data_IF_386634188531
#
_entry.id   IF_386634188531
#
_cell.length_a   1.000
_cell.length_b   1.000
_cell.length_c   1.000
_cell.angle_alpha   90.00
_cell.angle_beta   90.00
_cell.angle_gamma   90.00
#
_symmetry.space_group_name_H-M   'P 1'
#
loop_
_entity.id
_entity.type
_entity.pdbx_description
1 polymer ?
#
# COMPACT_ATOMS: atom_id res chain seq x y z
N UNK A 1 27.98 8.24 2.07
CA UNK A 1 28.48 7.47 3.77
C UNK A 1 28.09 6.31 3.65
N UNK A 2 29.77 6.01 4.10
CA UNK A 2 29.51 4.27 4.31
C UNK A 2 28.48 3.42 5.25
N UNK A 3 27.71 2.73 4.81
CA UNK A 3 27.07 1.81 5.59
C UNK A 3 27.35 1.66 7.05
N UNK A 4 28.44 1.39 7.53
CA UNK A 4 28.92 1.30 8.63
C UNK A 4 28.82 2.12 9.79
N UNK A 5 29.29 3.51 9.11
CA UNK A 5 29.38 4.49 9.50
C UNK A 5 27.55 5.02 9.62
N UNK A 6 26.77 4.65 8.62
CA UNK A 6 25.18 4.74 9.17
C UNK A 6 24.47 4.05 10.43
N UNK A 7 24.93 2.78 10.37
CA UNK A 7 24.44 1.80 11.32
C UNK A 7 24.67 1.89 12.75
N UNK A 8 26.07 2.77 12.87
CA UNK A 8 26.52 3.14 14.36
C UNK A 8 26.10 4.63 14.47
N UNK A 9 26.06 5.36 13.38
CA UNK A 9 25.21 6.86 13.55
C UNK A 9 23.88 6.31 14.00
N UNK A 10 22.83 5.41 13.55
CA UNK A 10 21.05 5.39 14.13
C UNK A 10 21.31 4.60 15.33
N UNK A 11 22.40 3.66 15.64
CA UNK A 11 22.48 2.78 16.98
C UNK A 11 22.69 4.08 18.53
N UNK A 12 23.43 5.38 18.04
CA UNK A 12 23.97 6.51 19.01
C UNK A 12 22.70 6.86 18.82
N UNK A 13 21.74 7.48 17.87
CA UNK A 13 21.10 8.44 17.73
C UNK A 13 19.45 7.70 19.01
N UNK A 14 19.62 6.00 18.90
CA UNK A 14 18.66 5.35 19.86
C UNK A 14 19.08 5.54 21.19
N UNK A 15 20.41 5.59 21.19
CA UNK A 15 20.87 5.56 22.74
C UNK A 15 20.87 6.96 23.32
N UNK A 16 21.32 7.88 22.81
CA UNK A 16 21.39 9.27 22.98
C UNK A 16 19.51 9.59 23.20
N UNK A 17 18.91 9.75 22.29
CA UNK A 17 17.75 9.93 22.54
C UNK A 17 16.54 9.16 22.62
N UNK A 18 16.87 7.83 23.19
CA UNK A 18 15.77 6.91 23.36
C UNK A 18 14.56 6.69 22.50
N UNK A 19 14.41 5.31 22.27
CA UNK A 19 13.07 4.89 21.53
C UNK A 19 11.81 5.37 21.11
N UNK A 20 11.31 6.13 22.07
CA UNK A 20 10.17 7.36 22.30
C UNK A 20 10.18 8.11 21.52
N UNK A 21 11.07 9.24 21.52
CA UNK A 21 11.61 10.30 21.12
C UNK A 21 11.63 9.69 19.41
N UNK A 22 12.42 8.87 19.38
CA UNK A 22 12.55 8.81 17.54
C UNK A 22 11.27 7.83 17.06
N UNK A 23 10.45 7.30 17.71
CA UNK A 23 9.06 7.18 17.49
C UNK A 23 8.67 8.31 17.16
N UNK A 24 8.77 9.02 18.00
CA UNK A 24 7.54 10.47 17.92
C UNK A 24 8.36 11.77 16.69
N UNK A 25 9.67 11.11 16.33
CA UNK A 25 10.17 12.01 15.34
C UNK A 25 9.55 11.35 14.05
N UNK A 26 9.83 10.04 13.78
CA UNK A 26 8.57 9.13 12.30
C UNK A 26 7.59 9.66 12.44
N UNK A 27 6.68 9.45 13.34
CA UNK A 27 5.32 9.97 13.36
C UNK A 27 5.01 10.87 12.34
N UNK A 28 6.13 12.42 12.99
CA UNK A 28 5.94 13.49 12.56
C UNK A 28 6.47 13.95 11.05
N UNK A 29 7.60 13.22 11.10
CA UNK A 29 8.30 12.59 8.97
C UNK A 29 7.04 12.53 8.42
N UNK A 30 6.49 11.36 8.75
CA UNK A 30 5.09 10.74 7.95
C UNK A 30 4.08 11.84 8.40
N UNK A 31 3.69 12.55 8.59
CA UNK A 31 2.57 13.74 8.52
C UNK A 31 3.31 14.92 7.50
N UNK A 32 4.62 15.36 7.74
CA UNK A 32 5.71 15.85 6.84
C UNK A 32 5.33 15.67 5.83
N UNK A 33 5.84 14.46 5.31
CA UNK A 33 5.18 14.00 4.00
C UNK A 33 4.25 13.42 3.49
N UNK A 34 3.20 12.99 4.19
CA UNK A 34 1.74 13.29 3.72
C UNK A 34 0.82 14.89 3.68
N UNK A 35 1.47 15.92 4.36
CA UNK A 35 1.38 17.38 3.52
C UNK A 35 1.97 17.64 2.22
N UNK A 36 3.41 16.83 2.07
CA UNK A 36 3.73 17.22 1.29
C UNK A 36 3.06 16.89 0.06
N UNK A 37 2.88 15.87 0.06
CA UNK A 37 2.21 14.62 -1.13
C UNK A 37 0.42 15.76 -1.19
N UNK A 38 0.30 16.24 -0.20
CA UNK A 38 -1.22 16.90 -0.69
C UNK A 38 -0.66 18.31 -1.80
N UNK A 39 0.06 19.00 -0.87
CA UNK A 39 0.65 20.31 -1.35
C UNK A 39 1.34 20.26 -2.50
N UNK A 40 1.73 19.05 -3.27
CA UNK A 40 2.43 18.95 -4.34
C UNK A 40 1.16 18.63 -5.11
N UNK A 41 0.03 17.99 -5.36
CA UNK A 41 -1.01 17.08 -6.01
C UNK A 41 -1.64 18.49 -6.66
N UNK A 42 -1.97 19.71 -5.52
CA UNK A 42 -2.58 21.07 -5.76
C UNK A 42 -1.62 21.29 -6.69
N UNK A 43 -0.49 21.61 -6.66
CA UNK A 43 0.72 22.47 -7.47
C UNK A 43 1.41 23.78 -6.57
N UNK A 44 1.49 23.04 -5.47
CA UNK A 44 1.63 23.65 -4.48
C UNK A 44 3.42 23.70 -3.65
N UNK A 45 3.86 22.55 -4.11
CA UNK A 45 4.74 21.87 -3.55
C UNK A 45 5.69 21.39 -4.75
N UNK A 46 7.30 21.33 -4.43
CA UNK A 46 7.93 20.69 -5.54
C UNK A 46 8.38 19.52 -5.84
N UNK A 47 8.93 18.63 -6.52
CA UNK A 47 9.03 17.01 -6.49
C UNK A 47 9.85 17.22 -5.36
N UNK A 48 11.18 18.33 -5.46
CA UNK A 48 12.06 18.23 -4.45
C UNK A 48 11.95 18.30 -2.67
N UNK A 49 11.08 19.38 -2.84
CA UNK A 49 10.05 19.67 -1.31
C UNK A 49 9.51 18.10 -0.60
N UNK A 50 9.16 16.84 -2.17
CA UNK A 50 8.02 15.61 -1.34
C UNK A 50 9.41 14.65 -1.49
N UNK A 51 10.87 14.68 -2.08
CA UNK A 51 11.79 13.72 -2.16
C UNK A 51 12.74 14.06 -0.81
N UNK A 52 12.71 15.29 -0.34
CA UNK A 52 13.54 15.58 1.16
C UNK A 52 12.39 14.87 2.41
N UNK A 53 11.37 15.06 1.96
CA UNK A 53 10.39 14.08 2.78
C UNK A 53 10.55 12.74 3.13
N UNK A 54 10.19 12.04 1.88
CA UNK A 54 10.66 10.89 1.57
C UNK A 54 11.88 10.23 2.11
N UNK A 55 12.62 11.21 1.75
CA UNK A 55 14.52 10.58 2.32
C UNK A 55 14.26 10.60 4.42
N UNK A 56 13.26 11.51 4.45
CA UNK A 56 13.11 11.84 6.37
C UNK A 56 12.40 10.52 6.88
N UNK A 57 11.66 10.36 5.69
CA UNK A 57 11.11 8.84 6.58
C UNK A 57 11.58 7.50 6.06
N UNK A 58 12.35 7.56 5.38
CA UNK A 58 13.44 6.27 5.14
C UNK A 58 14.26 6.01 6.60
N UNK A 59 14.87 7.56 6.60
CA UNK A 59 15.52 7.66 7.71
C UNK A 59 15.30 6.88 9.14
N UNK A 60 14.02 7.60 9.11
CA UNK A 60 13.23 6.64 10.34
C UNK A 60 13.22 5.35 10.46
N UNK A 61 12.84 5.20 9.30
CA UNK A 61 12.04 3.95 9.38
C UNK A 61 12.87 3.02 9.29
N UNK A 62 14.46 2.94 9.03
CA UNK A 62 15.74 2.70 8.67
C UNK A 62 16.12 2.29 9.78
N UNK A 63 15.62 3.41 10.96
CA UNK A 63 15.94 3.77 12.99
C UNK A 63 15.14 2.56 13.70
N UNK A 64 13.61 2.55 12.98
CA UNK A 64 12.36 1.68 13.75
C UNK A 64 13.12 0.26 13.41
N UNK A 65 13.25 0.03 12.33
CA UNK A 65 13.58 -1.19 11.83
C UNK A 65 14.84 -1.86 12.75
N UNK A 66 15.36 -1.16 12.94
CA UNK A 66 17.01 -1.94 13.85
C UNK A 66 16.30 -1.74 15.69
N UNK A 67 15.46 -0.97 15.84
CA UNK A 67 14.86 -1.30 16.88
C UNK A 67 13.58 -2.67 17.10
N UNK A 68 13.13 -2.68 16.37
CA UNK A 68 12.27 -3.80 15.97
C UNK A 68 13.00 -5.66 15.86
N UNK A 69 13.56 -5.46 15.17
CA UNK A 69 14.54 -6.02 14.12
C UNK A 69 14.31 -6.17 12.57
N UNK A 70 15.92 -5.92 12.23
CA UNK A 70 15.77 -6.02 11.00
C UNK A 70 15.28 -6.85 10.26
N UNK A 71 15.67 -8.10 10.47
CA UNK A 71 15.19 -9.75 9.91
C UNK A 71 13.97 -9.55 9.86
N UNK A 72 13.33 -9.17 11.13
CA UNK A 72 11.78 -9.56 11.46
C UNK A 72 11.23 -8.44 10.31
N UNK A 73 11.46 -7.02 10.00
CA UNK A 73 11.16 -6.17 8.76
C UNK A 73 11.34 -6.79 7.76
N UNK A 74 12.25 -6.83 7.65
CA UNK A 74 12.69 -7.60 5.90
C UNK A 74 11.56 -9.10 5.99
N UNK A 75 11.74 -9.91 6.68
CA UNK A 75 10.78 -10.93 6.50
C UNK A 75 9.25 -10.51 6.40
N UNK A 76 8.63 -9.11 7.27
CA UNK A 76 7.51 -9.21 6.28
C UNK A 76 7.04 -8.02 5.33
N UNK A 77 8.47 -7.61 5.21
CA UNK A 77 8.09 -7.10 3.65
C UNK A 77 8.26 -7.78 2.71
N UNK A 78 8.59 -9.19 2.58
CA UNK A 78 8.82 -10.14 1.66
C UNK A 78 7.36 -10.43 1.40
N UNK A 79 6.94 -10.82 2.14
CA UNK A 79 5.57 -11.56 2.59
C UNK A 79 4.34 -10.20 1.84
N UNK A 80 4.62 -9.35 2.11
CA UNK A 80 3.87 -7.85 1.49
C UNK A 80 3.88 -8.13 0.16
N UNK A 81 5.31 -7.97 -0.12
CA UNK A 81 5.68 -7.75 -1.55
C UNK A 81 5.11 -9.31 -2.37
N UNK A 82 5.03 -10.03 -1.95
CA UNK A 82 4.14 -11.22 -3.06
C UNK A 82 2.88 -11.52 -2.73
N UNK A 83 2.46 -10.76 -1.65
CA UNK A 83 0.47 -10.34 -1.80
C UNK A 83 0.53 -9.56 -2.69
N UNK A 84 1.60 -8.38 -2.88
CA UNK A 84 1.31 -7.35 -4.05
C UNK A 84 1.18 -8.19 -5.39
N UNK A 85 2.76 -8.55 -5.89
CA UNK A 85 2.34 -9.48 -6.95
C UNK A 85 1.47 -10.33 -6.98
N UNK A 86 0.91 -11.08 -6.22
CA UNK A 86 -0.08 -11.91 -6.68
C UNK A 86 -1.55 -11.34 -7.13
N UNK A 87 -1.81 -9.85 -6.68
CA UNK A 87 -2.97 -8.85 -6.26
C UNK A 87 -2.67 -8.03 -8.29
N UNK A 88 -1.90 -7.83 -8.70
CA UNK A 88 -1.05 -7.53 -9.64
C UNK A 88 -1.32 -8.21 -10.90
N UNK A 89 -0.67 -9.66 -10.71
CA UNK A 89 -1.35 -10.53 -11.52
C UNK A 89 -2.67 -11.01 -11.71
N UNK A 90 -3.66 -10.94 -10.83
CA UNK A 90 -5.12 -10.71 -10.54
C UNK A 90 -5.55 -9.69 -11.47
N UNK A 91 -5.30 -8.39 -11.37
CA UNK A 91 -5.85 -7.04 -12.19
C UNK A 91 -5.37 -7.70 -13.66
N UNK A 92 -3.97 -7.75 -13.92
CA UNK A 92 -3.88 -8.16 -15.35
C UNK A 92 -4.39 -8.57 -16.26
N UNK A 93 -4.61 -10.27 -15.43
CA UNK A 93 -5.37 -11.14 -15.94
C UNK A 93 -7.49 -10.93 -16.12
N UNK A 94 -7.75 -9.93 -15.03
CA UNK A 94 -8.67 -9.25 -15.37
C UNK A 94 -9.06 -8.39 -16.58
N UNK A 95 -7.77 -7.37 -16.45
CA UNK A 95 -7.78 -7.11 -18.01
C UNK A 95 -7.77 -7.39 -19.40
N UNK A 96 -7.30 -8.68 -19.26
CA UNK A 96 -6.73 -9.19 -20.54
C UNK A 96 -8.02 -9.93 -21.02
N UNK A 97 -8.99 -10.74 -19.74
CA UNK A 97 -10.43 -10.88 -20.06
C UNK A 97 -11.60 -9.76 -20.76
N UNK A 98 -11.56 -8.68 -20.53
CA UNK A 98 -11.46 -7.41 -20.59
C UNK A 98 -12.15 -7.09 -21.85
N UNK A 99 -10.48 -6.87 -22.42
CA UNK A 99 -9.95 -6.33 -23.25
C UNK A 99 -10.05 -7.71 -24.33
N UNK A 100 -10.34 -8.89 -24.56
CA UNK A 100 -10.86 -9.44 -25.25
C UNK A 100 -12.84 -9.86 -25.32
N UNK A 101 -13.35 -8.99 -26.40
CA UNK A 101 -14.79 -9.34 -26.51
C UNK A 101 -14.90 -11.12 -26.94
N UNK A 102 -15.08 -11.38 -27.20
CA UNK A 102 -16.00 -12.88 -26.98
C UNK A 102 -16.28 -13.51 -28.20
N UNK A 103 -14.99 -14.01 -28.90
CA UNK A 103 -14.96 -14.15 -30.28
C UNK A 103 -15.53 -15.70 -30.75
N UNK A 104 -16.71 -15.73 -29.86
CA UNK A 104 -17.47 -17.44 -29.58
C UNK A 104 -19.01 -16.90 -29.05
N UNK A 105 -19.67 -16.43 -30.07
CA UNK A 105 -20.97 -16.38 -30.19
C UNK A 105 -21.67 -15.94 -32.00
N UNK A 106 -20.91 -16.73 -32.73
CA UNK A 106 -21.58 -16.98 -34.44
C UNK A 106 -21.70 -18.41 -34.51
N UNK A 107 -22.83 -19.24 -33.98
CA UNK A 107 -23.04 -20.37 -34.07
C UNK A 107 -24.64 -20.52 -34.07
N UNK A 108 -24.93 -20.60 -35.49
CA UNK A 108 -26.56 -20.85 -35.81
C UNK A 108 -27.55 -21.28 -34.73
N UNK A 109 -28.42 -21.01 -34.07
CA UNK A 109 -29.40 -21.71 -33.91
C UNK A 109 -30.69 -21.08 -34.38
N UNK A 110 -31.25 -21.28 -35.41
CA UNK A 110 -32.52 -20.86 -35.89
C UNK A 110 -33.83 -21.78 -34.71
N UNK A 111 -35.07 -20.83 -34.92
CA UNK A 111 -36.03 -21.11 -34.04
C UNK A 111 -36.79 -20.89 -32.99
N UNK A 112 -37.66 -19.71 -33.07
CA UNK A 112 -39.35 -19.79 -32.70
C UNK A 112 -39.12 -19.15 -30.78
N UNK A 113 -39.84 -18.38 -30.70
CA UNK A 113 -40.73 -18.63 -29.50
C UNK A 113 -41.04 -17.42 -28.77
N UNK A 114 -41.44 -16.31 -28.80
CA UNK A 114 -42.57 -15.51 -28.01
C UNK A 114 -42.32 -15.00 -26.32
N UNK A 115 -41.81 -14.03 -26.07
CA UNK A 115 -42.89 -12.68 -25.45
C UNK A 115 -42.71 -13.15 -23.88
N UNK A 116 -41.81 -12.39 -23.26
CA UNK A 116 -42.96 -11.57 -21.83
C UNK A 116 -41.81 -10.85 -21.43
N UNK A 117 -41.87 -9.56 -20.84
CA UNK A 117 -41.68 -8.77 -19.83
C UNK A 117 -40.43 -8.42 -18.70
N UNK A 118 -40.22 -7.14 -19.18
CA UNK A 118 -39.79 -6.15 -17.77
C UNK A 118 -38.90 -6.62 -16.73
N UNK A 119 -37.49 -6.25 -15.99
CA UNK A 119 -36.99 -6.34 -14.93
C UNK A 119 -36.00 -5.44 -15.05
N UNK A 120 -36.13 -4.17 -14.16
CA UNK A 120 -35.38 -3.20 -13.76
C UNK A 120 -34.49 -4.08 -13.26
N UNK A 121 -33.06 -3.85 -12.87
CA UNK A 121 -31.84 -4.29 -12.04
C UNK A 121 -30.98 -2.97 -11.92
N UNK A 122 -31.02 -2.55 -10.65
CA UNK A 122 -30.29 -1.50 -9.98
C UNK A 122 -28.96 -2.19 -10.11
N UNK A 123 -28.01 -0.93 -10.01
CA UNK A 123 -26.55 -0.58 -9.80
C UNK A 123 -26.41 -1.83 -8.54
N UNK A 124 -25.47 -1.79 -8.37
CA UNK A 124 -24.79 -2.57 -7.30
C UNK A 124 -23.14 -2.15 -7.05
N UNK A 125 -23.50 -0.91 -6.70
CA UNK A 125 -22.02 -0.44 -6.35
C UNK A 125 -21.64 -1.03 -4.52
N UNK A 126 -20.72 -1.72 -5.18
CA UNK A 126 -20.45 -2.38 -3.59
C UNK A 126 -18.84 -1.39 -3.06
N UNK A 127 -19.64 -0.72 -1.42
CA UNK A 127 -18.41 -0.53 -0.85
C UNK A 127 -17.45 -0.92 -0.60
N UNK A 128 -15.76 -0.60 -0.89
CA UNK A 128 -14.75 -0.76 0.23
C UNK A 128 -14.72 -1.06 1.51
N UNK A 129 -14.62 -2.17 2.07
CA UNK A 129 -14.77 -2.39 3.29
C UNK A 129 -13.65 -2.69 3.68
N UNK A 130 -12.79 -1.46 4.09
CA UNK A 130 -11.56 -1.84 5.40
C UNK A 130 -12.52 -2.63 6.33
N UNK A 131 -12.30 -4.01 6.40
CA UNK A 131 -12.46 -4.34 7.47
C UNK A 131 -11.29 -6.11 7.88
N UNK A 132 -10.24 -6.31 8.64
CA UNK A 132 -10.25 -6.83 9.33
C UNK A 132 -9.34 -6.42 10.63
N UNK A 133 -9.45 -5.83 11.42
CA UNK A 133 -8.69 -5.85 12.84
C UNK A 133 -8.80 -6.80 13.59
N UNK A 134 -7.49 -7.93 13.48
CA UNK A 134 -7.65 -9.07 14.92
C UNK A 134 -7.08 -8.24 15.88
N UNK A 135 -8.05 -7.59 16.69
CA UNK A 135 -7.63 -7.74 17.80
C UNK A 135 -8.33 -8.76 18.61
N UNK A 136 -7.04 -9.54 19.15
CA UNK A 136 -6.73 -10.34 20.47
C UNK A 136 -5.25 -10.40 20.68
N UNK A 137 -5.00 -9.49 21.77
CA UNK A 137 -3.84 -10.15 22.80
C UNK A 137 -3.69 -9.15 23.67
N UNK A 138 -4.43 -9.06 24.62
CA UNK A 138 -4.10 -8.85 25.97
C UNK A 138 -4.97 -10.18 26.95
N UNK A 139 -4.27 -10.91 27.53
CA UNK A 139 -3.72 -11.77 28.65
C UNK A 139 -2.50 -12.06 28.75
N UNK A 140 -1.63 -11.94 29.90
CA UNK A 140 -0.75 -12.29 30.90
C UNK A 140 0.64 -11.69 30.58
#
# INVERSE_FOLDING_TARGET
>A
MEELKRKELYKELMETFGYHKQMHVAVEEMAELTNALMKRERGRASDDEVIDEVADVIICMEQLARYFGVDKCVAAKLRKLRRLEARLETYLRQQERREQPNMAADGETDGGGETTACGETEGNEQPYTAADGDDNMLND
#
